data_IF_285642934913
#
_entry.id   IF_285642934913
#
_cell.length_a   1.000
_cell.length_b   1.000
_cell.length_c   1.000
_cell.angle_alpha   90.00
_cell.angle_beta   90.00
_cell.angle_gamma   90.00
#
_symmetry.space_group_name_H-M   'P 1'
#
loop_
_entity.id
_entity.type
_entity.pdbx_description
1 polymer ?
#
# COMPACT_ATOMS: atom_id res chain seq x y z
N UNK A 1 15.29 13.59 7.09
CA UNK A 1 15.40 12.21 6.48
C UNK A 1 14.47 11.03 7.04
N UNK A 2 13.43 10.43 6.75
CA UNK A 2 12.63 9.45 7.60
C UNK A 2 13.49 8.52 7.12
N UNK A 3 13.94 7.37 8.41
CA UNK A 3 14.88 6.50 8.30
C UNK A 3 13.89 5.38 8.45
N UNK A 4 13.70 4.28 7.59
CA UNK A 4 12.74 2.73 7.16
C UNK A 4 13.30 2.04 8.15
N UNK A 5 12.05 1.33 9.45
CA UNK A 5 12.43 -0.11 9.67
C UNK A 5 12.47 -1.17 8.63
N UNK A 6 13.68 -1.08 8.24
CA UNK A 6 14.06 -2.17 7.25
C UNK A 6 15.52 -3.04 7.51
N UNK A 7 15.28 -4.38 7.75
CA UNK A 7 16.40 -5.26 8.50
C UNK A 7 17.10 -5.89 7.43
N UNK A 8 17.68 -6.53 6.62
CA UNK A 8 18.53 -6.78 5.74
C UNK A 8 19.76 -6.91 5.95
N UNK A 9 20.30 -8.53 5.97
CA UNK A 9 21.44 -9.31 5.60
C UNK A 9 21.32 -10.04 4.77
N UNK A 10 22.78 -11.17 4.44
CA UNK A 10 22.79 -11.70 3.58
C UNK A 10 21.68 -12.69 4.08
N UNK A 11 21.02 -13.60 4.58
CA UNK A 11 20.00 -14.78 4.71
C UNK A 11 18.17 -13.75 4.90
N UNK A 12 18.22 -13.05 5.22
CA UNK A 12 17.02 -12.58 5.30
C UNK A 12 16.53 -11.45 4.93
N UNK A 13 15.28 -10.69 4.91
CA UNK A 13 14.85 -9.61 4.84
C UNK A 13 13.46 -9.35 5.89
N UNK A 14 14.08 -8.63 6.97
CA UNK A 14 12.61 -8.28 7.75
C UNK A 14 11.99 -6.78 7.18
N UNK A 15 10.90 -6.42 6.80
CA UNK A 15 9.70 -5.85 6.69
C UNK A 15 8.81 -5.26 7.17
N UNK A 16 8.55 -4.12 7.59
CA UNK A 16 7.61 -3.10 8.61
C UNK A 16 6.98 -2.20 7.66
N UNK A 17 5.40 -2.44 7.46
CA UNK A 17 4.69 -1.74 5.92
C UNK A 17 3.30 -1.25 6.52
N UNK A 18 2.96 0.06 5.86
CA UNK A 18 1.40 0.01 6.20
C UNK A 18 0.90 0.38 4.22
N UNK A 19 0.03 -0.15 4.61
CA UNK A 19 -0.78 0.33 3.15
C UNK A 19 -2.16 0.71 3.54
N UNK A 20 -2.88 1.88 2.42
CA UNK A 20 -3.74 2.81 2.51
C UNK A 20 -5.16 2.18 1.35
N UNK A 21 -6.40 1.42 1.90
CA UNK A 21 -7.40 1.44 1.05
C UNK A 21 -8.33 2.89 0.84
N UNK A 22 -7.97 3.09 -0.49
CA UNK A 22 -8.13 4.69 -1.05
C UNK A 22 -9.64 4.37 -1.48
N UNK A 23 -10.74 4.70 -1.39
CA UNK A 23 -11.79 3.96 -1.75
C UNK A 23 -13.03 5.26 -2.14
N UNK A 24 -13.10 5.45 -3.31
CA UNK A 24 -13.56 7.70 -3.86
C UNK A 24 -14.88 6.90 -4.61
N UNK A 25 -16.56 7.00 -4.85
CA UNK A 25 -17.25 7.10 -5.37
C UNK A 25 -17.16 5.36 -6.01
N UNK A 26 -17.10 4.25 -5.11
CA UNK A 26 -17.09 3.17 -5.17
C UNK A 26 -16.04 2.57 -6.23
N UNK A 27 -14.80 3.10 -6.45
CA UNK A 27 -13.69 2.78 -6.71
C UNK A 27 -12.59 2.86 -5.90
N UNK A 28 -11.27 1.85 -6.20
CA UNK A 28 -10.23 1.56 -4.97
C UNK A 28 -9.26 2.21 -6.10
N UNK A 29 -8.25 3.00 -5.45
CA UNK A 29 -7.18 3.33 -5.92
C UNK A 29 -5.91 2.41 -5.97
N UNK A 30 -5.27 1.99 -7.06
CA UNK A 30 -4.16 0.85 -6.78
C UNK A 30 -2.73 1.38 -7.24
N UNK A 31 -1.82 0.83 -7.00
CA UNK A 31 -0.04 1.12 -7.54
C UNK A 31 -0.77 0.19 -8.79
N UNK A 32 0.16 0.11 -9.99
CA UNK A 32 0.30 -0.46 -10.76
C UNK A 32 2.13 -0.49 -11.31
N UNK A 33 2.51 -1.44 -10.74
CA UNK A 33 4.53 -1.31 -11.20
C UNK A 33 4.13 -1.97 -12.72
N UNK A 34 5.62 -1.62 -13.36
CA UNK A 34 5.64 -2.05 -14.37
C UNK A 34 6.27 -3.63 -14.29
N UNK A 35 5.52 -4.21 -14.86
CA UNK A 35 5.89 -5.75 -15.29
C UNK A 35 5.44 -6.39 -14.01
N UNK A 36 4.45 -6.36 -13.38
CA UNK A 36 4.16 -6.47 -11.56
C UNK A 36 2.63 -6.57 -11.90
N UNK A 37 2.21 -7.17 -10.91
CA UNK A 37 0.70 -7.02 -10.53
C UNK A 37 0.73 -5.87 -9.71
N UNK A 38 -0.68 -5.46 -9.45
CA UNK A 38 -1.41 -4.21 -9.05
C UNK A 38 -1.14 -4.88 -7.39
N UNK A 39 -0.73 -3.54 -6.78
CA UNK A 39 -0.97 -3.44 -4.94
C UNK A 39 -1.27 -2.25 -4.64
N UNK A 40 -1.25 -2.58 -3.22
CA UNK A 40 -2.38 -1.66 -2.34
C UNK A 40 -0.70 -0.37 -2.01
N UNK A 41 -1.25 0.60 -2.07
CA UNK A 41 -0.39 2.07 -2.10
C UNK A 41 0.35 2.15 -0.68
N UNK A 42 1.60 1.94 -0.20
CA UNK A 42 1.92 2.29 0.84
C UNK A 42 3.38 2.51 1.09
N UNK A 43 4.00 1.93 2.19
CA UNK A 43 5.30 2.02 1.79
C UNK A 43 6.24 1.64 3.60
N UNK A 44 7.29 1.38 3.81
CA UNK A 44 8.25 1.37 4.89
C UNK A 44 7.80 2.08 6.18
N UNK A 45 7.32 1.56 7.55
CA UNK A 45 7.85 2.99 8.46
C UNK A 45 8.91 3.22 8.83
N UNK A 46 8.76 4.31 8.75
CA UNK A 46 9.97 5.12 9.27
C UNK A 46 10.15 5.14 10.40
N UNK A 47 11.65 4.94 11.58
CA UNK A 47 12.10 4.85 12.77
C UNK A 47 10.77 6.33 13.61
N UNK A 48 10.58 6.39 14.40
CA UNK A 48 9.84 7.05 15.22
C UNK A 48 8.45 7.85 14.68
N UNK A 49 7.81 6.88 13.40
CA UNK A 49 6.52 7.09 12.85
C UNK A 49 5.73 6.09 13.48
N UNK A 50 4.55 6.73 13.53
CA UNK A 50 3.24 5.78 14.02
C UNK A 50 2.97 5.14 12.03
N UNK A 51 1.99 4.05 12.53
CA UNK A 51 1.83 3.82 10.64
C UNK A 51 0.92 4.86 10.39
N UNK A 52 0.08 5.38 10.97
CA UNK A 52 -0.65 6.63 10.01
C UNK A 52 -0.03 7.93 9.87
N UNK A 53 0.79 8.27 10.69
CA UNK A 53 1.88 9.16 9.98
C UNK A 53 2.68 8.54 8.93
N UNK A 54 3.52 7.63 8.87
CA UNK A 54 3.88 7.14 8.19
C UNK A 54 2.92 7.08 6.45
N UNK A 55 1.98 6.79 6.86
CA UNK A 55 0.72 6.30 5.87
C UNK A 55 0.49 7.86 5.16
N UNK A 56 -0.03 8.38 5.80
CA UNK A 56 0.07 10.33 5.47
C UNK A 56 1.23 10.51 4.42
N UNK A 57 2.63 10.60 5.07
CA UNK A 57 3.72 10.57 4.21
C UNK A 57 3.89 10.25 3.03
N UNK A 58 3.85 9.04 3.27
CA UNK A 58 3.70 8.47 1.38
C UNK A 58 2.88 8.60 0.90
N UNK A 59 1.68 8.75 1.33
CA UNK A 59 0.52 9.48 -0.22
C UNK A 59 0.70 10.95 -0.61
N UNK A 60 1.44 11.80 0.67
CA UNK A 60 2.00 13.24 0.08
C UNK A 60 3.28 12.89 -0.76
N UNK A 61 4.29 11.86 -0.43
CA UNK A 61 5.64 11.96 -1.29
C UNK A 61 5.01 11.12 -2.96
N UNK A 62 4.05 9.66 -2.37
CA UNK A 62 3.98 9.41 -3.93
C UNK A 62 3.17 9.87 -4.98
N UNK A 63 1.95 10.98 -3.99
CA UNK A 63 0.76 10.89 -4.95
C UNK A 63 0.70 12.33 -5.01
N UNK A 64 1.69 13.11 -4.02
CA UNK A 64 0.83 14.85 -3.44
C UNK A 64 -0.52 14.68 -3.16
N UNK A 65 -0.90 13.53 -2.24
CA UNK A 65 -2.84 13.92 -2.11
C UNK A 65 -2.42 13.80 -0.56
N UNK A 66 -3.26 14.82 0.23
CA UNK A 66 -3.53 14.55 1.63
C UNK A 66 -4.96 13.47 2.00
N UNK A 67 -4.43 12.99 2.82
CA UNK A 67 -5.31 11.92 3.16
C UNK A 67 -5.85 12.08 4.52
N UNK A 68 -6.98 11.61 4.56
CA UNK A 68 -7.42 11.23 6.29
C UNK A 68 -7.57 9.53 7.08
N UNK A 69 -6.56 9.33 7.33
CA UNK A 69 -6.41 7.79 7.83
C UNK A 69 -7.88 7.83 9.03
N UNK A 70 -8.38 6.67 8.65
CA UNK A 70 -9.56 6.33 9.27
C UNK A 70 -9.96 5.41 10.03
N UNK A 71 -9.43 4.29 9.41
CA UNK A 71 -9.62 3.22 10.40
C UNK A 71 -8.95 1.98 10.20
N UNK A 72 -7.98 1.23 10.83
CA UNK A 72 -7.34 0.09 10.97
C UNK A 72 -8.05 -1.11 10.54
N UNK A 73 -8.07 -1.35 9.21
CA UNK A 73 -8.90 -3.12 8.88
C UNK A 73 -8.37 -4.31 8.81
N UNK A 74 -6.80 -4.24 8.75
CA UNK A 74 -6.21 -5.19 8.96
C UNK A 74 -4.71 -5.53 8.81
N UNK A 75 -4.18 -6.31 9.48
CA UNK A 75 -2.67 -6.65 9.77
C UNK A 75 -2.50 -8.22 9.10
N UNK A 76 -0.97 -8.23 8.05
CA UNK A 76 -1.26 -9.26 7.62
C UNK A 76 0.50 -9.18 8.41
N UNK A 77 0.75 -10.77 8.25
CA UNK A 77 2.04 -11.45 8.34
C UNK A 77 2.35 -11.68 6.99
N UNK A 78 3.11 -11.61 6.44
CA UNK A 78 3.57 -11.85 5.38
C UNK A 78 4.85 -12.57 5.13
N UNK A 79 5.09 -13.84 4.23
CA UNK A 79 6.29 -14.38 3.74
C UNK A 79 6.53 -14.53 2.25
N UNK A 80 7.48 -13.89 2.33
CA UNK A 80 7.83 -13.50 0.66
C UNK A 80 9.06 -13.46 0.25
N UNK A 81 9.25 -14.45 -1.23
CA UNK A 81 11.10 -13.93 -1.97
C UNK A 81 11.30 -12.72 -2.05
N UNK A 82 12.12 -12.03 -1.37
CA UNK A 82 12.82 -10.84 -1.78
C UNK A 82 14.06 -11.35 -2.36
N UNK A 83 14.23 -11.01 -3.61
CA UNK A 83 15.28 -11.43 -4.63
C UNK A 83 15.41 -12.91 -4.11
N UNK A 84 16.49 -13.57 -3.83
CA UNK A 84 17.00 -14.64 -3.60
C UNK A 84 16.98 -14.84 -1.71
N UNK A 85 16.30 -13.94 -1.34
CA UNK A 85 16.29 -14.21 0.31
C UNK A 85 15.03 -13.83 0.94
N UNK A 86 14.56 -14.52 2.16
CA UNK A 86 13.06 -14.95 2.66
C UNK A 86 13.29 -13.54 3.18
N UNK A 87 12.00 -13.03 2.67
CA UNK A 87 11.39 -11.37 3.42
C UNK A 87 9.93 -11.99 4.48
N UNK A 88 10.22 -11.69 5.80
CA UNK A 88 9.60 -11.67 6.99
C UNK A 88 9.18 -10.54 6.83
N UNK A 89 7.54 -10.12 6.68
CA UNK A 89 6.75 -8.64 6.63
C UNK A 89 5.45 -8.67 7.80
N UNK A 90 5.89 -7.71 8.42
CA UNK A 90 4.59 -7.35 9.04
C UNK A 90 3.60 -6.45 8.69
N UNK A 91 2.77 -6.27 8.18
CA UNK A 91 1.77 -5.15 7.35
C UNK A 91 0.70 -4.65 7.87
N UNK A 92 0.32 -3.24 7.88
CA UNK A 92 -0.74 -2.87 8.67
C UNK A 92 -2.00 -2.09 7.45
N UNK A 93 -3.07 -2.18 7.55
CA UNK A 93 -3.53 -1.90 6.28
C UNK A 93 -5.30 -0.88 6.54
N UNK A 94 -4.59 0.54 6.57
CA UNK A 94 -5.90 1.12 6.72
C UNK A 94 -7.17 1.67 5.94
N UNK A 95 -8.34 1.98 6.31
CA UNK A 95 -9.24 3.14 5.31
C UNK A 95 -8.72 3.92 5.00
N UNK A 96 -8.85 4.82 4.16
CA UNK A 96 -8.18 6.41 4.20
C UNK A 96 -9.30 6.79 2.89
N UNK A 97 -9.67 8.35 3.13
CA UNK A 97 -9.89 8.83 2.28
C UNK A 97 -9.24 10.58 1.85
N UNK A 98 -9.35 10.85 1.07
CA UNK A 98 -8.45 11.91 0.62
C UNK A 98 -9.19 13.33 1.29
N UNK A 99 -8.68 14.33 1.51
CA UNK A 99 -9.01 15.34 2.50
C UNK A 99 -9.42 16.35 1.17
N UNK A 100 -8.97 16.29 -0.01
CA UNK A 100 -9.20 16.91 -1.30
C UNK A 100 -9.27 16.33 -2.23
N UNK A 101 -10.15 15.83 -2.64
CA UNK A 101 -10.60 15.34 -4.30
C UNK A 101 -9.61 16.06 -5.32
N UNK A 102 -9.78 17.02 -5.61
CA UNK A 102 -9.35 18.06 -6.77
C UNK A 102 -7.37 17.85 -6.45
N UNK A 103 -6.91 17.29 -5.45
CA UNK A 103 -5.66 17.31 -5.67
C UNK A 103 -4.97 16.23 -6.64
N UNK A 104 -5.85 15.02 -7.08
CA UNK A 104 -5.14 13.85 -7.73
C UNK A 104 -6.35 13.78 -9.01
N UNK A 105 -6.05 12.91 -10.02
CA UNK A 105 -7.55 12.53 -10.72
C UNK A 105 -7.66 11.30 -10.27
N UNK A 106 -9.76 11.29 -10.29
CA UNK A 106 -10.29 10.43 -9.23
C UNK A 106 -10.88 9.25 -10.41
N UNK A 107 -10.53 9.29 -11.64
CA UNK A 107 -10.86 8.27 -12.68
C UNK A 107 -9.88 8.01 -13.34
N UNK A 108 -9.77 6.85 -13.58
CA UNK A 108 -8.79 6.12 -14.87
C UNK A 108 -6.92 5.97 -14.58
N UNK A 109 -6.65 6.11 -14.92
CA UNK A 109 -4.63 5.85 -14.44
C UNK A 109 -3.81 7.26 -15.12
N UNK A 110 -3.52 7.41 -13.78
CA UNK A 110 -2.50 8.49 -14.06
C UNK A 110 -1.15 8.16 -13.44
N UNK A 111 -0.27 9.15 -13.49
CA UNK A 111 1.27 9.51 -13.36
C UNK A 111 1.55 9.84 -11.84
N UNK A 112 2.41 9.56 -11.15
CA UNK A 112 2.85 10.21 -10.28
C UNK A 112 4.40 10.07 -10.11
N UNK A 113 5.13 10.28 -9.04
CA UNK A 113 6.75 10.48 -9.27
C UNK A 113 7.15 10.18 -7.51
N UNK A 114 8.34 9.64 -7.04
CA UNK A 114 8.87 9.66 -6.08
C UNK A 114 10.26 9.84 -6.26
N UNK A 115 10.82 10.87 -5.28
CA UNK A 115 12.16 11.72 -5.30
C UNK A 115 12.58 10.70 -4.29
N UNK A 116 13.49 9.60 -4.63
CA UNK A 116 14.31 9.07 -3.66
C UNK A 116 15.96 9.13 -4.25
N UNK A 117 16.38 9.85 -3.13
CA UNK A 117 18.00 9.78 -3.27
C UNK A 117 18.68 10.13 -4.64
N UNK A 118 18.19 11.89 -4.97
CA UNK A 118 18.47 12.20 -6.58
C UNK A 118 17.91 11.67 -7.58
N UNK A 119 17.04 10.40 -7.29
CA UNK A 119 16.28 9.66 -8.48
C UNK A 119 14.87 9.85 -8.52
N UNK A 120 13.95 10.25 -9.43
CA UNK A 120 12.88 10.03 -9.61
C UNK A 120 12.82 8.83 -9.94
N UNK A 121 11.72 8.04 -9.44
CA UNK A 121 11.09 7.01 -9.83
C UNK A 121 9.58 6.92 -10.27
N UNK A 122 9.30 7.18 -11.12
CA UNK A 122 7.90 7.30 -11.94
C UNK A 122 7.22 5.75 -11.33
N UNK A 123 5.80 6.83 -10.71
CA UNK A 123 5.00 5.40 -10.18
C UNK A 123 3.73 5.46 -11.20
N UNK A 124 2.88 4.29 -11.71
CA UNK A 124 1.24 4.56 -12.44
C UNK A 124 0.50 4.23 -11.48
N UNK A 125 -0.61 4.79 -10.97
CA UNK A 125 -1.76 4.65 -10.50
C UNK A 125 -3.05 4.04 -11.70
N UNK A 126 -3.93 3.52 -10.26
CA UNK A 126 -4.96 3.58 -11.69
C UNK A 126 -6.24 2.88 -10.54
N UNK A 127 -7.08 3.50 -10.92
CA UNK A 127 -8.74 3.91 -10.08
C UNK A 127 -9.54 2.66 -11.17
N UNK A 128 -9.97 1.37 -9.73
CA UNK A 128 -10.32 0.51 -10.23
C UNK A 128 -11.75 0.53 -9.59
N UNK A 129 -12.98 -0.02 -10.52
CA UNK A 129 -14.16 -0.45 -9.24
C UNK A 129 -14.00 -1.62 -8.73
N UNK A 130 -14.48 -2.09 -7.40
CA UNK A 130 -14.59 -3.13 -6.50
C UNK A 130 -14.88 -4.52 -7.47
N UNK A 131 -15.96 -4.07 -8.26
CA UNK A 131 -15.78 -5.47 -8.99
C UNK A 131 -15.28 -5.66 -10.09
N UNK A 132 -14.01 -4.82 -10.47
CA UNK A 132 -12.70 -5.45 -11.43
C UNK A 132 -11.52 -6.13 -10.61
N UNK A 133 -11.82 -5.55 -8.82
CA UNK A 133 -11.25 -6.73 -8.27
C UNK A 133 -11.13 -7.46 -8.42
N UNK A 134 -12.19 -8.33 -8.54
CA UNK A 134 -12.38 -10.03 -8.90
C UNK A 134 -11.89 -10.58 -9.52
N UNK A 135 -11.07 -10.05 -10.85
CA UNK A 135 -10.60 -10.64 -11.89
C UNK A 135 -9.64 -9.95 -12.15
N UNK A 136 -8.54 -9.46 -11.29
CA UNK A 136 -7.11 -9.36 -11.03
C UNK A 136 -6.70 -9.45 -9.78
N UNK A 137 -5.08 -9.42 -10.37
CA UNK A 137 -4.28 -9.94 -8.91
C UNK A 137 -4.07 -8.87 -8.23
N UNK A 138 -4.21 -8.65 -6.87
CA UNK A 138 -3.65 -7.09 -6.30
C UNK A 138 -3.00 -8.35 -5.05
N UNK A 139 -1.67 -7.49 -4.54
CA UNK A 139 -1.00 -7.61 -3.17
C UNK A 139 -1.50 -7.25 -2.34
N UNK A 140 -1.49 -7.29 -1.24
CA UNK A 140 -2.00 -8.62 -0.65
C UNK A 140 -3.46 -9.33 -1.42
N UNK A 141 -3.21 -10.83 -2.10
CA UNK A 141 -4.40 -11.27 -2.49
C UNK A 141 -5.70 -11.64 -1.66
N UNK A 142 -4.95 -11.96 -0.22
CA UNK A 142 -5.97 -12.31 1.06
C UNK A 142 -6.57 -10.99 1.51
N UNK A 143 -6.38 -9.83 1.30
CA UNK A 143 -6.76 -9.07 2.11
C UNK A 143 -8.32 -8.44 1.01
N UNK A 144 -8.00 -8.97 -0.71
CA UNK A 144 -9.49 -8.56 -1.18
C UNK A 144 -10.96 -9.07 -1.11
N UNK A 145 -10.93 -10.18 -0.70
CA UNK A 145 -12.09 -10.39 -0.05
C UNK A 145 -12.78 -9.48 1.11
N UNK A 146 -11.89 -9.53 1.80
CA UNK A 146 -12.25 -8.66 3.02
C UNK A 146 -11.93 -6.95 2.78
N UNK A 147 -11.91 -6.43 1.78
CA UNK A 147 -12.22 -4.98 0.84
C UNK A 147 -13.94 -5.21 0.76
N UNK A 148 -14.08 -6.62 -0.26
CA UNK A 148 -14.96 -6.56 -1.18
C UNK A 148 -16.04 -6.77 0.04
N UNK A 149 -15.95 -7.13 1.28
CA UNK A 149 -17.14 -7.44 2.23
C UNK A 149 -17.71 -6.42 2.81
N UNK A 150 -16.68 -5.27 2.28
CA UNK A 150 -17.42 -3.79 3.18
C UNK A 150 -17.70 -4.08 4.76
N UNK A 151 -16.59 -5.25 5.38
CA UNK A 151 -15.92 -4.83 7.19
C UNK A 151 -15.36 -4.22 7.29
N UNK A 152 -15.55 -3.52 8.42
CA UNK A 152 -14.82 -2.67 9.03
C UNK A 152 -13.88 -3.10 10.34
N UNK A 153 -14.25 -4.59 10.85
CA UNK A 153 -13.74 -5.47 11.63
C UNK A 153 -12.15 -5.51 11.17
N UNK A 154 -11.09 -5.46 12.19
CA UNK A 154 -9.87 -6.27 11.67
C UNK A 154 -9.62 -7.22 11.59
N UNK A 155 -8.98 -7.44 10.19
CA UNK A 155 -8.79 -8.99 10.14
C UNK A 155 -7.53 -9.43 9.75
N UNK A 156 -6.85 -10.57 10.58
CA UNK A 156 -5.76 -10.67 10.63
C UNK A 156 -5.75 -11.99 9.66
N UNK A 157 -4.58 -11.65 8.70
CA UNK A 157 -4.11 -12.79 7.99
C UNK A 157 -2.34 -13.27 7.68
N UNK A 158 -2.71 -14.54 7.39
CA UNK A 158 -1.01 -14.94 7.20
C UNK A 158 -1.18 -15.49 5.76
N UNK A 159 0.26 -14.87 4.85
CA UNK A 159 0.23 -14.94 3.46
C UNK A 159 1.38 -15.62 3.73
N UNK A 160 1.61 -16.73 3.29
CA UNK A 160 2.88 -17.88 3.00
C UNK A 160 3.14 -17.71 1.34
N UNK A 161 4.32 -17.31 0.97
CA UNK A 161 4.76 -17.41 -0.76
C UNK A 161 5.94 -18.65 -0.62
N UNK A 162 6.56 -18.41 0.48
CA UNK A 162 8.17 -19.29 0.95
C UNK A 162 7.39 -20.44 2.02
#
# INVERSE_FOLDING_TARGET
MAKDILFKNEDFVFSYRVGGILIHEGKILLQKPKNDDYAIIGGHIALFETTGETLIREFQEELHADIEVQKLIAVGEIFFPWGKRPCHQLAMYYLVKLKDPSQIPTDGVFHGYDDLDNERIDLDFCWLSLEELKNIKVYPEELIPHILSGSEEIFHFVSRQI
#
